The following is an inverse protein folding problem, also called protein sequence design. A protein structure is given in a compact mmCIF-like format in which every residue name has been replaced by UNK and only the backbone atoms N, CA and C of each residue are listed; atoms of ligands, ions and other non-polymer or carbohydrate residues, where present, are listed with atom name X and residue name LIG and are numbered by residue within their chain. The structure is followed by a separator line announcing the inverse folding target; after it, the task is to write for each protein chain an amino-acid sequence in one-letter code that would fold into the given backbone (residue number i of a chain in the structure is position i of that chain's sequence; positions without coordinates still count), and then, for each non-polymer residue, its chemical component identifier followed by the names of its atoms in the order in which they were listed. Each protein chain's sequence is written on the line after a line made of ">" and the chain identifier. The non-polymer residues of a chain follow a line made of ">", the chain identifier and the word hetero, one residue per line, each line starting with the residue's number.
data_IF_037170045640
#
_entry.id   IF_037170045640
#
_cell.length_a   1.000
_cell.length_b   1.000
_cell.length_c   1.000
_cell.angle_alpha   90.00
_cell.angle_beta   90.00
_cell.angle_gamma   90.00
#
_symmetry.space_group_name_H-M   'P 1'
#
loop_
_entity.id
_entity.type
_entity.pdbx_description
1 polymer ?
#
# COMPACT_ATOMS: atom_id res chain seq x y z
N UNK A 1 10.86 -25.66 -3.53
CA UNK A 1 11.63 -24.52 -2.96
C UNK A 1 12.89 -25.04 -2.33
N UNK A 2 13.61 -23.88 -2.83
CA UNK A 2 14.75 -24.18 -1.69
C UNK A 2 15.61 -22.95 -1.57
N UNK A 3 16.77 -22.76 -0.82
CA UNK A 3 17.66 -21.87 -0.35
C UNK A 3 18.72 -22.02 -1.67
N UNK A 4 19.09 -20.56 -1.86
CA UNK A 4 19.65 -20.12 -2.82
C UNK A 4 21.45 -19.38 -2.31
N UNK A 5 22.77 -20.11 -1.85
CA UNK A 5 23.44 -19.38 -1.64
C UNK A 5 24.82 -19.47 -2.98
N UNK A 6 25.09 -18.14 -2.80
CA UNK A 6 25.89 -17.36 -3.73
C UNK A 6 27.57 -17.83 -3.52
N UNK A 7 28.37 -18.14 -4.47
CA UNK A 7 30.01 -18.28 -4.44
C UNK A 7 30.57 -18.10 -2.90
N UNK A 8 30.47 -16.58 -3.20
CA UNK A 8 31.27 -16.00 -2.43
C UNK A 8 30.76 -15.51 -0.92
N UNK A 9 29.08 -16.18 -0.70
CA UNK A 9 27.95 -16.00 0.49
C UNK A 9 29.56 -16.01 1.52
N UNK A 10 29.07 -15.45 2.65
CA UNK A 10 29.39 -16.24 4.21
C UNK A 10 28.48 -16.09 5.01
N UNK A 11 28.30 -17.52 5.82
CA UNK A 11 27.44 -17.47 6.78
C UNK A 11 28.14 -17.82 8.19
N UNK A 12 28.44 -16.92 9.31
CA UNK A 12 28.85 -17.40 10.52
C UNK A 12 27.80 -18.17 11.40
N UNK A 13 27.99 -18.53 12.78
CA UNK A 13 27.59 -19.70 13.41
C UNK A 13 25.63 -18.88 13.81
N UNK A 14 24.97 -20.32 14.04
CA UNK A 14 23.96 -19.95 14.08
C UNK A 14 23.16 -19.10 13.61
N UNK A 15 23.43 -19.10 12.26
CA UNK A 15 22.45 -18.15 11.78
C UNK A 15 20.93 -19.17 11.30
N UNK A 16 19.73 -18.96 10.74
CA UNK A 16 18.61 -19.72 10.56
C UNK A 16 18.09 -18.86 9.14
N UNK A 17 18.10 -20.04 8.10
CA UNK A 17 17.56 -19.29 7.08
C UNK A 17 16.33 -20.56 6.68
N UNK A 18 15.25 -19.22 6.35
CA UNK A 18 14.48 -20.31 5.86
C UNK A 18 13.86 -20.66 4.43
N UNK A 19 13.02 -21.87 3.95
CA UNK A 19 13.02 -21.92 2.73
C UNK A 19 12.78 -20.73 1.32
N UNK A 20 13.18 -20.38 0.65
CA UNK A 20 12.58 -19.68 -0.66
C UNK A 20 14.31 -18.53 -0.25
N UNK A 21 14.59 -18.58 0.44
CA UNK A 21 16.02 -17.28 1.12
C UNK A 21 17.03 -17.53 -0.18
N UNK A 22 17.10 -16.03 -0.72
CA UNK A 22 18.50 -16.22 -1.56
C UNK A 22 19.50 -15.30 -0.90
N UNK A 23 20.42 -15.81 -0.93
CA UNK A 23 21.95 -14.87 -1.13
C UNK A 23 22.89 -14.96 -2.28
N UNK A 24 22.60 -13.67 -2.97
CA UNK A 24 22.20 -13.67 -4.13
C UNK A 24 23.83 -12.38 -4.32
N UNK A 25 24.29 -12.53 -5.87
CA UNK A 25 25.07 -11.36 -6.17
C UNK A 25 24.53 -10.25 -6.94
N UNK A 26 24.72 -9.31 -7.23
CA UNK A 26 24.25 -7.82 -7.86
C UNK A 26 25.11 -7.71 -8.97
N UNK A 27 26.27 -8.21 -9.32
CA UNK A 27 26.89 -7.92 -10.07
C UNK A 27 27.85 -9.80 -10.83
N UNK A 28 28.19 -10.00 -11.87
CA UNK A 28 29.39 -10.88 -12.98
C UNK A 28 30.63 -10.66 -12.41
N UNK A 29 31.31 -9.77 -12.07
CA UNK A 29 32.26 -9.27 -11.59
C UNK A 29 33.04 -10.43 -10.37
N UNK A 30 34.44 -10.67 -10.89
CA UNK A 30 34.82 -11.85 -9.64
C UNK A 30 35.29 -11.00 -8.59
N UNK A 31 35.05 -12.07 -7.26
CA UNK A 31 35.54 -11.22 -6.31
C UNK A 31 34.04 -11.40 -5.54
N UNK A 32 34.36 -10.96 -3.99
CA UNK A 32 32.96 -10.68 -2.84
C UNK A 32 32.06 -10.19 -3.86
N UNK A 33 31.04 -10.33 -3.60
CA UNK A 33 29.57 -9.94 -4.61
C UNK A 33 28.43 -10.65 -3.47
N UNK A 34 28.81 -11.69 -3.03
CA UNK A 34 27.43 -12.00 -2.03
C UNK A 34 27.64 -11.78 -0.64
N UNK A 35 26.36 -12.10 0.19
CA UNK A 35 25.92 -11.08 1.10
C UNK A 35 27.54 -11.96 2.40
N UNK A 36 27.19 -10.80 3.25
CA UNK A 36 27.98 -11.65 5.01
C UNK A 36 26.93 -11.81 5.75
N UNK A 37 26.59 -12.95 6.59
CA UNK A 37 25.73 -12.77 7.37
C UNK A 37 26.94 -13.29 9.04
N UNK A 38 26.60 -12.59 9.81
CA UNK A 38 27.13 -12.54 10.89
C UNK A 38 26.41 -13.67 12.30
N UNK A 39 27.07 -13.57 13.11
CA UNK A 39 26.34 -14.94 13.95
C UNK A 39 25.18 -14.81 14.40
N UNK A 40 24.06 -15.75 14.52
CA UNK A 40 22.51 -15.42 14.90
C UNK A 40 21.51 -14.82 14.14
N UNK A 41 22.33 -14.49 12.53
CA UNK A 41 21.34 -13.86 12.20
C UNK A 41 20.00 -14.90 11.53
N UNK A 42 18.98 -14.01 12.08
CA UNK A 42 17.43 -14.94 11.37
C UNK A 42 16.86 -14.69 9.92
N UNK A 43 16.96 -15.10 9.07
CA UNK A 43 16.47 -14.84 7.48
C UNK A 43 14.69 -15.27 7.56
N UNK A 44 14.21 -14.75 7.44
CA UNK A 44 12.50 -15.13 7.00
C UNK A 44 12.27 -15.65 5.67
N UNK A 45 11.54 -16.58 5.64
CA UNK A 45 11.00 -17.11 4.57
C UNK A 45 10.88 -15.91 3.07
N UNK A 46 11.85 -16.56 1.75
CA UNK A 46 11.29 -16.25 0.33
C UNK A 46 12.28 -14.51 0.38
N UNK A 47 12.75 -14.42 1.92
CA UNK A 47 13.90 -13.39 2.04
C UNK A 47 15.03 -13.56 0.67
N UNK A 48 15.29 -12.08 0.01
CA UNK A 48 16.30 -11.55 -1.33
C UNK A 48 17.14 -10.88 -0.56
N UNK A 49 18.69 -11.51 -0.41
CA UNK A 49 19.77 -10.68 0.35
C UNK A 49 20.56 -10.43 -0.71
N UNK A 50 20.66 -9.05 -1.42
CA UNK A 50 21.48 -8.88 -2.78
C UNK A 50 22.92 -8.29 -2.77
N UNK A 51 23.62 -8.78 -3.02
CA UNK A 51 25.14 -7.72 -2.91
C UNK A 51 26.24 -8.22 -2.02
N UNK A 52 27.38 -7.36 -2.27
CA UNK A 52 28.41 -7.64 -0.76
C UNK A 52 27.93 -7.12 0.09
N UNK A 53 26.91 -7.02 1.39
CA UNK A 53 26.30 -6.81 1.90
C UNK A 53 26.56 -7.39 3.11
N UNK A 54 26.54 -6.62 4.39
CA UNK A 54 26.67 -7.53 5.47
C UNK A 54 25.15 -7.04 6.28
N UNK A 55 24.64 -8.22 7.05
CA UNK A 55 23.97 -8.65 8.15
C UNK A 55 24.08 -8.42 9.31
N UNK A 56 24.26 -7.60 10.73
CA UNK A 56 24.77 -7.87 11.51
C UNK A 56 24.43 -8.79 12.31
N UNK A 57 24.87 -8.95 13.45
CA UNK A 57 25.04 -9.65 14.35
C UNK A 57 23.79 -10.27 14.80
N UNK A 58 22.46 -11.09 15.23
CA UNK A 58 21.87 -11.49 15.96
C UNK A 58 20.36 -10.39 14.76
N UNK A 59 20.77 -9.98 13.85
CA UNK A 59 19.98 -9.24 12.84
C UNK A 59 18.75 -9.98 12.13
N UNK A 60 17.35 -9.70 11.64
CA UNK A 60 16.13 -10.13 11.61
C UNK A 60 15.82 -9.57 10.66
N UNK A 61 16.08 -10.62 9.45
CA UNK A 61 15.20 -10.30 8.11
C UNK A 61 13.94 -10.56 8.25
N UNK A 62 12.98 -9.86 7.50
CA UNK A 62 11.76 -10.06 7.76
C UNK A 62 11.10 -11.16 6.24
N UNK A 63 10.23 -11.69 5.74
CA UNK A 63 9.71 -12.69 4.95
C UNK A 63 9.77 -12.06 3.97
N UNK A 64 10.12 -12.26 2.36
CA UNK A 64 10.01 -11.67 1.37
C UNK A 64 10.60 -10.20 1.43
N UNK A 65 11.60 -10.22 2.66
CA UNK A 65 12.09 -8.92 2.29
C UNK A 65 13.22 -8.75 0.64
N UNK A 66 13.44 -7.30 0.64
CA UNK A 66 14.70 -7.49 -0.42
C UNK A 66 15.29 -6.65 0.23
N UNK A 67 16.80 -7.26 0.56
CA UNK A 67 17.93 -6.31 0.96
C UNK A 67 19.32 -6.31 0.41
N UNK A 68 18.91 -4.78 0.00
CA UNK A 68 20.00 -4.21 -1.09
C UNK A 68 21.50 -3.36 -0.25
N UNK A 69 20.96 -3.26 1.31
CA UNK A 69 21.95 -2.55 2.38
C UNK A 69 22.32 -3.11 3.58
N UNK A 70 23.67 -2.65 4.17
CA UNK A 70 24.12 -3.45 5.18
C UNK A 70 23.02 -3.35 6.44
N UNK A 71 22.68 -4.12 7.18
CA UNK A 71 21.45 -4.52 7.92
C UNK A 71 22.68 -4.21 9.36
N UNK A 72 22.18 -3.18 10.87
CA UNK A 72 23.11 -3.05 11.59
C UNK A 72 22.79 -4.63 12.65
N UNK A 73 23.67 -4.34 13.60
CA UNK A 73 23.46 -6.17 14.92
C UNK A 73 22.27 -5.72 15.18
N UNK A 74 21.46 -6.79 15.35
CA UNK A 74 20.13 -6.97 16.35
C UNK A 74 18.79 -6.09 15.87
N UNK A 75 19.27 -5.35 14.58
CA UNK A 75 18.22 -4.97 13.81
C UNK A 75 17.37 -5.49 12.80
N UNK A 76 15.99 -5.19 12.82
CA UNK A 76 14.96 -5.84 11.98
C UNK A 76 14.99 -4.98 10.92
N UNK A 77 14.92 -6.13 9.65
CA UNK A 77 15.01 -5.08 8.39
C UNK A 77 13.43 -6.18 7.49
N UNK A 78 12.58 -4.96 6.74
CA UNK A 78 11.56 -5.49 5.90
C UNK A 78 11.33 -5.21 5.37
N UNK A 79 10.34 -5.64 4.18
CA UNK A 79 10.43 -4.76 3.09
C UNK A 79 10.75 -4.62 1.58
N UNK A 80 10.18 -4.23 1.03
CA UNK A 80 10.96 -4.23 -0.94
C UNK A 80 10.91 -2.75 -1.41
N UNK A 81 12.60 -1.88 -1.18
CA UNK A 81 13.68 -2.61 -1.01
C UNK A 81 13.23 -2.39 0.81
N UNK A 82 14.07 -3.33 1.29
CA UNK A 82 14.30 -3.46 3.09
C UNK A 82 14.50 -2.27 3.84
N UNK A 83 13.58 -2.04 5.00
CA UNK A 83 14.02 -0.74 5.65
C UNK A 83 14.05 -1.33 6.88
N UNK A 84 14.75 -0.52 7.82
CA UNK A 84 15.02 -1.06 8.99
C UNK A 84 13.87 -0.23 9.78
N UNK A 85 13.51 -1.07 10.83
CA UNK A 85 12.30 -1.10 11.82
C UNK A 85 12.97 -0.91 13.22
N UNK A 86 12.84 0.00 13.51
CA UNK A 86 13.31 0.01 15.23
C UNK A 86 12.30 -0.58 16.14
N UNK A 87 13.07 -1.39 17.07
CA UNK A 87 11.90 -2.08 18.20
C UNK A 87 11.27 -0.45 19.19
N UNK A 88 10.63 0.18 18.61
CA UNK A 88 9.39 0.69 19.45
C UNK A 88 8.81 -0.19 20.24
N UNK A 89 9.38 -0.52 21.61
CA UNK A 89 9.18 -0.69 22.82
C UNK A 89 7.65 -1.03 23.34
N UNK A 90 7.18 -1.93 23.41
CA UNK A 90 5.33 -2.27 23.41
C UNK A 90 5.33 -1.57 24.33
N UNK A 91 4.94 -0.11 24.13
CA UNK A 91 3.89 0.84 24.81
C UNK A 91 3.84 1.96 23.86
N UNK A 92 2.25 1.58 23.29
CA UNK A 92 1.65 3.23 23.03
C UNK A 92 0.22 2.35 22.18
N UNK A 93 -0.54 1.98 23.41
CA UNK A 93 -1.96 2.44 22.81
C UNK A 93 -2.19 3.82 22.34
N UNK A 94 -1.82 4.40 21.06
CA UNK A 94 -2.55 6.15 21.01
C UNK A 94 -4.37 5.55 20.40
N UNK A 95 -4.76 5.53 21.44
CA UNK A 95 -6.54 6.02 21.50
C UNK A 95 -6.60 7.53 20.89
N UNK A 96 -7.78 7.56 20.34
CA UNK A 96 -8.50 8.47 20.01
C UNK A 96 -8.35 9.05 17.89
N UNK A 97 -9.17 8.22 17.21
CA UNK A 97 -9.98 8.51 16.16
C UNK A 97 -8.62 8.99 14.71
N UNK A 98 -8.11 8.73 14.12
CA UNK A 98 -7.92 8.83 13.02
C UNK A 98 -8.11 7.58 11.80
N UNK A 99 -8.78 7.51 11.23
CA UNK A 99 -9.60 6.14 10.32
C UNK A 99 -8.36 5.50 9.97
N UNK A 100 -7.82 4.43 10.14
CA UNK A 100 -6.54 3.79 9.51
C UNK A 100 -6.62 3.77 8.29
N UNK A 101 -6.11 4.35 7.78
CA UNK A 101 -5.19 4.50 6.09
C UNK A 101 -4.95 2.85 6.23
N UNK A 102 -5.91 1.60 5.76
CA UNK A 102 -5.50 0.63 5.50
C UNK A 102 -4.23 0.24 4.63
N UNK A 103 -3.14 0.15 4.95
CA UNK A 103 -1.66 -0.25 4.67
C UNK A 103 -1.92 -1.55 5.02
N UNK A 104 -2.40 -2.43 3.42
CA UNK A 104 -1.92 -4.05 3.14
C UNK A 104 -0.46 -3.34 2.48
N UNK A 105 0.25 -4.37 2.69
CA UNK A 105 1.51 -4.95 1.97
C UNK A 105 2.67 -3.95 2.50
N UNK A 106 2.54 -3.41 3.38
CA UNK A 106 3.61 -2.92 4.48
C UNK A 106 4.52 -1.63 3.59
N UNK A 107 3.93 -1.09 2.38
CA UNK A 107 4.93 -0.38 1.40
C UNK A 107 4.83 1.06 2.39
N UNK A 108 5.93 1.52 2.92
CA UNK A 108 6.41 2.75 3.12
C UNK A 108 6.00 3.67 2.21
N UNK A 109 5.75 5.31 2.90
CA UNK A 109 5.30 6.25 1.73
C UNK A 109 6.37 6.79 1.16
N UNK A 110 6.66 5.71 -0.35
CA UNK A 110 7.42 6.12 -1.09
C UNK A 110 6.98 7.05 -2.10
N UNK A 111 7.15 8.07 -2.51
CA UNK A 111 6.61 9.28 -3.31
C UNK A 111 6.97 8.89 -5.41
N UNK A 112 7.93 7.73 -5.10
CA UNK A 112 8.74 7.59 -6.26
C UNK A 112 7.69 6.55 -7.48
N UNK A 113 7.32 5.23 -6.67
CA UNK A 113 6.62 4.52 -7.34
C UNK A 113 5.41 4.74 -8.57
N UNK A 114 5.96 4.08 -9.83
CA UNK A 114 4.65 4.47 -10.80
C UNK A 114 2.81 3.67 -10.35
N UNK A 115 3.03 3.08 -9.49
CA UNK A 115 1.93 2.35 -9.23
C UNK A 115 1.14 3.60 -8.22
N UNK A 116 1.86 3.75 -7.29
CA UNK A 116 0.97 4.85 -6.58
C UNK A 116 0.61 6.00 -6.77
N UNK A 117 1.45 6.94 -7.89
CA UNK A 117 1.08 7.39 -8.83
C UNK A 117 -0.62 7.38 -9.55
N UNK A 118 -0.24 6.44 -9.85
CA UNK A 118 -1.98 5.62 -10.23
C UNK A 118 -2.83 5.91 -9.23
N UNK A 119 -2.64 5.06 -8.48
CA UNK A 119 -3.45 4.95 -7.73
C UNK A 119 -3.67 6.21 -6.57
N UNK A 120 -2.98 7.46 -6.89
CA UNK A 120 -3.59 8.90 -6.34
C UNK A 120 -4.27 9.28 -7.10
N UNK A 121 -3.83 9.17 -8.75
CA UNK A 121 -4.78 9.72 -9.35
C UNK A 121 -6.15 9.32 -9.39
N UNK A 122 -6.29 8.04 -9.51
CA UNK A 122 -7.43 6.95 -9.31
C UNK A 122 -8.21 7.64 -7.99
N UNK A 123 -8.10 8.10 -7.18
CA UNK A 123 -8.28 8.55 -5.88
C UNK A 123 -8.77 9.46 -6.24
N UNK A 124 -7.92 10.23 -6.69
CA UNK A 124 -8.43 12.13 -7.36
C UNK A 124 -9.84 11.82 -8.12
N UNK A 125 -9.85 11.49 -8.88
CA UNK A 125 -10.82 10.91 -9.81
C UNK A 125 -11.86 10.36 -9.45
N UNK A 126 -12.02 8.89 -8.09
CA UNK A 126 -13.18 9.17 -7.80
C UNK A 126 -13.52 9.99 -6.52
N UNK A 127 -12.70 10.94 -5.88
CA UNK A 127 -13.41 12.26 -4.90
C UNK A 127 -13.88 13.28 -6.11
N UNK A 128 -13.69 13.35 -7.22
CA UNK A 128 -14.21 14.33 -8.10
C UNK A 128 -15.75 13.67 -8.64
N UNK A 129 -14.92 12.45 -8.80
CA UNK A 129 -16.97 11.68 -9.82
C UNK A 129 -17.63 12.06 -7.67
N UNK A 130 -17.37 11.41 -7.34
CA UNK A 130 -18.31 11.75 -5.66
C UNK A 130 -18.77 13.21 -5.44
N UNK A 131 -18.27 14.68 -5.97
CA UNK A 131 -18.23 15.37 -5.47
C UNK A 131 -19.68 16.01 -6.71
N UNK A 132 -19.45 15.52 -7.73
CA UNK A 132 -20.11 15.61 -8.99
C UNK A 132 -21.26 15.00 -8.80
N UNK A 133 -21.37 13.40 -8.44
CA UNK A 133 -22.64 13.10 -7.57
C UNK A 133 -23.75 13.63 -6.47
N UNK A 134 -22.89 13.92 -5.76
CA UNK A 134 -23.83 15.27 -4.55
C UNK A 134 -24.11 16.69 -5.08
N UNK A 135 -23.52 16.67 -6.09
CA UNK A 135 -23.43 17.93 -6.78
C UNK A 135 -24.91 17.72 -7.41
N UNK A 136 -24.88 16.98 -8.67
CA UNK A 136 -26.23 15.86 -9.38
C UNK A 136 -27.31 16.10 -8.36
N UNK A 137 -27.53 15.21 -7.11
CA UNK A 137 -28.50 15.23 -6.53
C UNK A 137 -28.50 16.05 -5.40
N UNK A 138 -27.75 17.69 -5.36
CA UNK A 138 -28.63 18.65 -4.76
C UNK A 138 -29.57 19.37 -6.12
N UNK A 139 -28.81 19.24 -7.31
CA UNK A 139 -29.57 20.32 -8.25
C UNK A 139 -31.63 18.91 -8.41
N UNK A 140 -30.87 17.40 -8.51
CA UNK A 140 -32.00 16.98 -8.87
C UNK A 140 -32.83 16.93 -7.29
N UNK A 141 -32.74 17.63 -6.20
CA UNK A 141 -33.34 17.87 -4.91
C UNK A 141 -34.14 18.98 -4.93
N UNK A 142 -33.36 20.01 -5.94
CA UNK A 142 -34.00 21.54 -6.03
C UNK A 142 -35.02 21.86 -7.31
N UNK A 143 -34.82 20.54 -8.31
CA UNK A 143 -35.99 20.42 -9.23
C UNK A 143 -36.97 19.94 -9.01
N UNK A 144 -37.02 19.20 -8.59
CA UNK A 144 -38.34 18.15 -8.06
C UNK A 144 -39.44 19.06 -7.56
N UNK A 145 -39.49 19.94 -6.48
CA UNK A 145 -40.34 21.11 -6.18
C UNK A 145 -40.91 21.66 -7.40
N UNK A 146 -40.51 22.61 -7.92
CA UNK A 146 -40.75 23.07 -9.45
C UNK A 146 -41.33 22.11 -10.29
N UNK A 147 -41.24 20.95 -10.34
CA UNK A 147 -41.84 20.30 -11.41
C UNK A 147 -43.18 19.23 -10.94
N UNK A 148 -43.23 19.39 -9.45
CA UNK A 148 -44.95 19.49 -8.39
C UNK A 148 -45.23 20.33 -8.64
N UNK A 149 -44.57 21.49 -9.00
CA UNK A 149 -45.61 23.25 -9.20
C UNK A 149 -46.16 23.23 -10.68
N UNK A 150 -45.34 22.84 -11.41
CA UNK A 150 -45.67 23.06 -12.90
C UNK A 150 -46.93 21.55 -13.18
N UNK A 151 -46.44 20.06 -12.65
CA UNK A 151 -47.75 19.46 -12.91
C UNK A 151 -48.47 19.71 -11.76
N UNK A 152 -49.15 20.85 -11.02
CA UNK A 152 -50.20 21.06 -10.61
C UNK A 152 -50.80 22.54 -11.32
N UNK A 153 -50.07 22.91 -11.58
CA UNK A 153 -50.47 24.19 -12.87
C UNK A 153 -50.96 24.08 -14.10
N UNK A 154 -50.77 22.43 -14.39
CA UNK A 154 -51.05 22.22 -15.57
C UNK A 154 -52.14 21.35 -15.58
N UNK A 155 -52.31 20.44 -14.34
CA UNK A 155 -53.72 19.75 -14.10
C UNK A 155 -54.31 20.79 -13.65
N UNK A 156 -54.30 21.76 -13.38
CA UNK A 156 -55.70 23.14 -12.97
C UNK A 156 -55.98 23.73 -14.28
N UNK A 157 -55.12 23.81 -15.34
CA UNK A 157 -55.23 24.29 -16.72
C UNK A 157 -56.13 23.63 -17.52
N UNK A 158 -55.85 21.85 -16.70
CA UNK A 158 -56.90 20.77 -17.66
C UNK A 158 -57.95 20.74 -17.53
N UNK A 159 -58.80 21.69 -15.88
CA UNK A 159 -60.08 21.55 -15.79
C UNK A 159 -60.26 22.73 -16.53
N UNK A 160 -60.66 23.62 -17.26
CA UNK A 160 -61.12 24.61 -17.78
C UNK A 160 -61.10 24.88 -19.32
N UNK A 161 -62.26 23.58 -19.62
CA UNK A 161 -62.48 23.82 -20.75
C UNK A 161 -63.81 23.36 -21.17
N UNK A 162 -64.79 23.42 -21.08
CA UNK A 162 -66.11 23.35 -21.02
C UNK A 162 -66.59 24.34 -21.39
N UNK A 163 -66.56 24.95 -22.41
CA UNK A 163 -67.74 25.86 -22.80
C UNK A 163 -69.21 25.33 -23.10
N UNK A 164 -70.10 25.97 -22.67
CA UNK A 164 -71.58 25.19 -22.48
C UNK A 164 -71.96 26.01 -24.59
N UNK A 165 -72.03 24.55 -24.82
CA UNK A 165 -72.71 24.65 -26.53
C UNK A 165 -74.29 25.29 -25.98
N UNK A 166 -74.63 26.01 -26.46
CA UNK A 166 -76.56 26.33 -26.87
C UNK A 166 -76.91 25.85 -27.82
N UNK A 167 -77.24 24.81 -27.72
CA UNK A 167 -78.88 25.18 -29.15
C UNK A 167 -79.64 24.03 -28.13
#
# INVERSE_FOLDING_TARGET
>A
MGVVIGETAIIEDDCTLYHGVTLGGTSWNKGKRHPTLKQGVVIGAGAKILGPITIGRGAKIGSNAVVVKDVPAKATAVGIPARIVEEEGHTKQKSAVQLPAFNAYAVGRDETDPMYKHLDQLMIAIKKQNQTIERLEGQIKSLKPRANEDLKLAKAFSHKKKHPNNT
#
